data_IF_359041173050
#
_entry.id   IF_359041173050
#
_cell.length_a   1.000
_cell.length_b   1.000
_cell.length_c   1.000
_cell.angle_alpha   90.00
_cell.angle_beta   90.00
_cell.angle_gamma   90.00
#
_symmetry.space_group_name_H-M   'P 1'
#
loop_
_entity.id
_entity.type
_entity.pdbx_description
1 polymer ?
#
# COMPACT_ATOMS: atom_id res chain seq x y z
N UNK A 1 -23.38 25.61 -7.70
CA UNK A 1 -21.71 24.85 -8.44
C UNK A 1 -21.73 24.39 -7.11
N UNK A 2 -20.92 23.16 -7.71
CA UNK A 2 -20.24 22.12 -6.54
C UNK A 2 -19.21 22.63 -5.78
N UNK A 3 -19.48 23.03 -4.43
CA UNK A 3 -18.36 23.16 -3.23
C UNK A 3 -17.37 22.69 -3.46
N UNK A 4 -17.11 21.30 -3.98
CA UNK A 4 -15.54 20.85 -4.21
C UNK A 4 -15.02 21.21 -5.21
N UNK A 5 -15.59 21.63 -6.57
CA UNK A 5 -14.58 22.60 -7.73
C UNK A 5 -14.78 23.75 -7.42
N UNK A 6 -15.13 24.47 -6.11
CA UNK A 6 -14.76 26.18 -5.73
C UNK A 6 -13.90 25.93 -4.80
N UNK A 7 -13.48 24.99 -3.67
CA UNK A 7 -12.74 24.57 -2.77
C UNK A 7 -10.75 24.09 -3.58
N UNK A 8 -11.20 23.07 -4.58
CA UNK A 8 -10.59 22.62 -5.29
C UNK A 8 -10.41 22.59 -7.00
N UNK A 9 -9.66 23.84 -7.12
CA UNK A 9 -9.44 24.30 -8.58
C UNK A 9 -9.24 23.23 -9.84
N UNK A 10 -10.41 23.27 -10.42
CA UNK A 10 -10.47 21.92 -11.92
C UNK A 10 -9.83 22.44 -13.16
N UNK A 11 -9.12 22.15 -14.05
CA UNK A 11 -9.51 22.47 -15.28
C UNK A 11 -9.84 21.47 -16.19
N UNK A 12 -11.53 21.96 -16.26
CA UNK A 12 -12.30 21.44 -17.75
C UNK A 12 -12.54 22.34 -18.76
N UNK A 13 -11.62 23.31 -18.69
CA UNK A 13 -11.56 23.67 -20.14
C UNK A 13 -12.42 24.60 -20.37
N UNK A 14 -13.50 24.24 -21.48
CA UNK A 14 -15.17 25.07 -21.75
C UNK A 14 -16.45 24.35 -21.30
N UNK A 15 -16.00 22.68 -20.58
CA UNK A 15 -16.68 21.44 -20.51
C UNK A 15 -17.34 21.78 -18.94
N UNK A 16 -18.83 22.21 -18.91
CA UNK A 16 -18.78 22.24 -17.54
C UNK A 16 -18.87 21.19 -16.73
N UNK A 17 -18.24 21.31 -15.06
CA UNK A 17 -17.44 20.83 -14.09
C UNK A 17 -18.59 19.88 -14.28
N UNK A 18 -18.09 18.29 -14.15
CA UNK A 18 -18.99 16.76 -13.66
C UNK A 18 -19.42 16.30 -12.81
N UNK A 19 -20.29 15.97 -12.45
CA UNK A 19 -21.21 15.30 -11.19
C UNK A 19 -20.22 13.93 -10.61
N UNK A 20 -19.72 14.66 -9.57
CA UNK A 20 -19.23 12.96 -8.41
C UNK A 20 -20.55 12.45 -8.16
N UNK A 21 -20.86 11.24 -8.82
CA UNK A 21 -22.36 10.27 -8.88
C UNK A 21 -22.00 8.53 -8.60
N UNK A 22 -20.60 8.66 -8.81
CA UNK A 22 -19.81 7.43 -8.45
C UNK A 22 -19.22 6.91 -7.81
N UNK A 23 -18.77 5.53 -6.96
CA UNK A 23 -17.84 5.62 -6.37
C UNK A 23 -16.69 5.76 -6.88
N UNK A 24 -16.37 5.56 -8.24
CA UNK A 24 -15.38 5.40 -8.82
C UNK A 24 -14.41 6.90 -9.34
N UNK A 25 -16.18 7.76 -9.67
CA UNK A 25 -15.53 9.19 -9.59
C UNK A 25 -15.37 9.65 -8.56
N UNK A 26 -15.26 9.13 -7.25
CA UNK A 26 -15.15 9.64 -5.97
C UNK A 26 -13.86 9.33 -5.33
N UNK A 27 -13.30 8.15 -5.80
CA UNK A 27 -12.18 7.66 -6.03
C UNK A 27 -10.95 8.31 -6.12
N UNK A 28 -11.22 8.72 -7.46
CA UNK A 28 -10.38 9.22 -8.06
C UNK A 28 -9.77 10.89 -7.57
N UNK A 29 -11.13 11.66 -7.30
CA UNK A 29 -10.76 12.97 -6.12
C UNK A 29 -10.32 12.43 -5.13
N UNK A 30 -10.95 11.76 -4.40
CA UNK A 30 -9.68 11.31 -3.10
C UNK A 30 -8.17 11.45 -3.58
N UNK A 31 -8.38 10.46 -4.66
CA UNK A 31 -6.56 10.01 -4.56
C UNK A 31 -5.90 11.32 -5.08
N UNK A 32 -6.40 12.32 -5.74
CA UNK A 32 -6.31 13.43 -6.48
C UNK A 32 -6.09 14.45 -4.89
N UNK A 33 -7.02 14.45 -4.28
CA UNK A 33 -6.55 15.01 -3.23
C UNK A 33 -5.10 14.77 -2.24
N UNK A 34 -5.51 12.83 -1.97
CA UNK A 34 -3.98 12.70 -1.18
C UNK A 34 -3.16 12.88 -1.90
N UNK A 35 -2.53 13.28 -3.20
CA UNK A 35 -1.69 13.64 -4.27
C UNK A 35 -1.46 15.16 -4.19
N UNK A 36 -2.20 15.71 -4.18
CA UNK A 36 -1.77 17.11 -3.59
C UNK A 36 -1.46 17.38 -2.41
N UNK A 37 -1.85 16.70 -1.64
CA UNK A 37 -1.15 16.56 -0.27
C UNK A 37 -0.10 16.26 -0.37
N UNK A 38 0.53 15.45 -1.44
CA UNK A 38 1.73 14.62 -0.96
C UNK A 38 2.85 15.76 -1.55
N UNK A 39 2.28 16.54 -3.05
CA UNK A 39 3.13 17.39 -3.12
C UNK A 39 3.29 18.49 -2.25
N UNK A 40 2.27 18.99 -1.96
CA UNK A 40 2.64 20.28 -0.86
C UNK A 40 3.94 20.15 0.24
N UNK A 41 3.59 18.65 1.10
CA UNK A 41 4.94 18.20 1.88
C UNK A 41 5.93 17.92 1.10
N UNK A 42 6.26 17.64 -0.26
CA UNK A 42 7.46 17.79 -1.01
C UNK A 42 8.21 18.84 -1.44
N UNK A 43 6.81 20.08 -1.27
CA UNK A 43 7.44 21.41 -1.82
C UNK A 43 7.58 22.66 -0.56
N UNK A 44 6.86 22.21 0.29
CA UNK A 44 7.03 22.93 1.79
C UNK A 44 8.73 22.74 1.99
N UNK A 45 9.04 21.70 2.03
CA UNK A 45 10.21 21.34 2.71
C UNK A 45 11.42 22.02 2.03
N UNK A 46 11.32 22.39 0.57
CA UNK A 46 12.58 22.87 -0.45
C UNK A 46 12.65 24.16 0.26
N UNK A 47 13.41 24.84 0.62
CA UNK A 47 14.37 26.25 1.08
C UNK A 47 15.99 25.74 1.31
N UNK A 48 17.03 26.48 0.43
CA UNK A 48 17.98 27.05 0.08
C UNK A 48 19.56 25.74 0.27
N UNK A 49 20.66 26.42 -0.18
CA UNK A 49 21.90 26.06 -0.65
C UNK A 49 22.64 25.15 -0.99
N UNK A 50 22.15 24.07 -0.38
CA UNK A 50 23.14 22.28 -0.23
C UNK A 50 22.70 21.87 -1.47
N UNK A 51 23.23 20.51 -1.74
CA UNK A 51 22.92 19.62 -2.98
C UNK A 51 21.28 19.32 -2.79
N UNK A 52 20.03 19.83 -3.83
CA UNK A 52 18.93 19.44 -3.36
C UNK A 52 18.59 17.98 -3.20
N UNK A 53 19.53 16.98 -3.53
CA UNK A 53 18.92 15.79 -3.40
C UNK A 53 19.75 15.06 -2.42
N UNK A 54 20.76 15.25 -1.62
CA UNK A 54 21.10 15.02 -0.48
C UNK A 54 20.49 15.39 0.63
N UNK A 55 20.13 16.33 0.73
CA UNK A 55 18.88 17.25 1.24
C UNK A 55 17.29 16.57 1.36
N UNK A 56 17.30 16.62 0.47
CA UNK A 56 15.83 15.11 0.12
C UNK A 56 15.97 13.78 0.96
N UNK A 57 17.03 13.21 0.34
CA UNK A 57 17.43 11.95 0.95
C UNK A 57 17.59 12.08 2.23
N UNK A 58 17.97 13.38 3.12
CA UNK A 58 18.26 12.99 4.40
C UNK A 58 17.19 13.27 5.08
N UNK A 59 16.41 13.62 4.45
CA UNK A 59 14.75 13.99 5.47
C UNK A 59 13.95 12.99 5.47
N UNK A 60 14.08 12.10 5.05
CA UNK A 60 13.69 10.66 4.55
C UNK A 60 13.64 9.86 5.83
N UNK A 61 14.77 10.49 6.57
CA UNK A 61 14.92 9.39 7.77
C UNK A 61 15.22 8.11 7.36
N UNK A 62 15.44 7.60 6.14
CA UNK A 62 16.06 5.94 5.92
C UNK A 62 17.58 6.00 5.75
N UNK A 63 17.75 4.95 5.77
CA UNK A 63 19.12 4.29 4.80
C UNK A 63 18.35 3.34 4.06
N UNK A 64 18.56 3.67 2.64
CA UNK A 64 18.40 3.14 1.51
C UNK A 64 19.53 2.11 0.66
N UNK A 65 19.76 1.12 0.57
CA UNK A 65 20.39 0.23 0.64
C UNK A 65 20.31 -0.80 -0.56
N UNK A 66 20.80 -0.74 -1.94
CA UNK A 66 20.28 -1.50 -2.82
C UNK A 66 21.03 -3.09 -2.62
N UNK A 67 19.94 -4.29 -2.49
CA UNK A 67 19.71 -5.39 -2.29
C UNK A 67 20.64 -6.17 -3.56
N UNK A 68 21.69 -6.88 -3.35
CA UNK A 68 22.27 -7.56 -4.49
C UNK A 68 21.60 -8.90 -5.14
N UNK A 69 21.73 -9.04 -6.52
CA UNK A 69 20.87 -10.02 -6.84
C UNK A 69 21.09 -11.74 -6.10
N UNK A 70 22.35 -11.50 -5.90
CA UNK A 70 22.51 -13.23 -5.16
C UNK A 70 22.03 -13.29 -3.77
N UNK A 71 21.82 -12.03 -3.32
CA UNK A 71 21.49 -12.12 -1.78
C UNK A 71 20.12 -13.10 -1.89
N UNK A 72 19.68 -13.70 -0.34
CA UNK A 72 18.57 -14.62 -0.65
C UNK A 72 17.41 -13.70 -0.14
N UNK A 73 17.37 -12.58 0.36
CA UNK A 73 16.05 -11.92 0.22
C UNK A 73 15.89 -11.50 -1.14
N UNK A 74 16.34 -10.91 -2.15
CA UNK A 74 15.98 -10.65 -3.51
C UNK A 74 15.74 -12.00 -3.83
N UNK A 75 15.74 -12.82 -4.07
CA UNK A 75 15.47 -14.11 -4.73
C UNK A 75 13.98 -14.42 -3.98
N UNK A 76 13.60 -14.72 -2.84
CA UNK A 76 12.82 -14.40 -2.38
C UNK A 76 11.53 -13.56 -2.46
N UNK A 77 12.15 -11.86 -2.86
CA UNK A 77 11.03 -11.07 -3.06
C UNK A 77 11.01 -11.41 -4.84
N UNK A 78 11.67 -11.69 -5.32
CA UNK A 78 11.58 -12.35 -6.89
C UNK A 78 10.11 -12.90 -6.77
N UNK A 79 10.57 -14.71 -6.08
CA UNK A 79 9.86 -15.47 -6.38
C UNK A 79 8.01 -14.77 -6.04
N UNK A 80 8.51 -14.00 -4.51
CA UNK A 80 6.96 -13.65 -3.97
C UNK A 80 6.29 -12.66 -5.22
N UNK A 81 6.76 -12.01 -5.90
CA UNK A 81 6.17 -10.94 -7.15
C UNK A 81 5.73 -11.98 -7.79
N UNK A 82 6.48 -12.50 -8.40
CA UNK A 82 6.38 -13.53 -9.43
C UNK A 82 5.13 -14.90 -9.73
N UNK A 83 5.10 -15.15 -8.52
CA UNK A 83 4.19 -16.26 -8.10
C UNK A 83 3.12 -15.63 -7.62
N UNK A 84 2.87 -14.54 -7.14
CA UNK A 84 1.61 -13.81 -6.82
C UNK A 84 1.06 -12.87 -7.94
N UNK A 85 1.60 -12.78 -8.35
CA UNK A 85 0.72 -12.17 -9.89
C UNK A 85 -0.79 -13.15 -10.02
N UNK A 86 -1.93 -12.26 -10.01
CA UNK A 86 -2.83 -12.88 -9.86
C UNK A 86 -3.85 -13.07 -11.10
N UNK A 87 -4.37 -14.22 -11.56
CA UNK A 87 -4.79 -14.57 -13.20
C UNK A 87 -5.66 -14.15 -13.88
N UNK A 88 -6.62 -12.82 -12.73
CA UNK A 88 -7.32 -11.85 -13.07
C UNK A 88 -6.92 -10.62 -13.81
N UNK A 89 -5.32 -10.22 -13.32
CA UNK A 89 -4.93 -9.22 -13.55
C UNK A 89 -3.52 -9.70 -15.31
N UNK A 90 -4.48 -10.01 -16.19
CA UNK A 90 -3.48 -10.31 -17.40
C UNK A 90 -3.01 -9.32 -18.25
N UNK A 91 -3.41 -7.88 -17.95
CA UNK A 91 -3.30 -6.72 -18.99
C UNK A 91 -1.80 -6.54 -18.49
N UNK A 92 -0.96 -6.26 -17.79
CA UNK A 92 0.28 -6.23 -17.66
C UNK A 92 1.34 -7.61 -17.14
N UNK A 93 2.57 -7.58 -17.09
CA UNK A 93 3.34 -8.14 -16.26
C UNK A 93 4.52 -7.81 -15.66
N UNK A 94 4.29 -8.09 -14.06
CA UNK A 94 5.08 -7.71 -13.50
C UNK A 94 7.20 -8.27 -13.65
N UNK A 95 7.73 -7.55 -13.76
CA UNK A 95 9.06 -7.33 -13.62
C UNK A 95 10.01 -6.61 -13.05
N UNK A 96 10.87 -7.59 -12.13
CA UNK A 96 11.23 -7.36 -10.79
C UNK A 96 12.66 -6.45 -11.66
N UNK A 97 12.87 -4.59 -10.95
CA UNK A 97 14.01 -4.19 -12.10
C UNK A 97 15.35 -4.36 -10.47
N UNK A 98 14.64 -3.66 -9.28
CA UNK A 98 15.83 -3.52 -8.34
C UNK A 98 14.85 -3.53 -6.88
N UNK A 99 15.51 -4.29 -6.09
CA UNK A 99 15.39 -3.95 -4.65
C UNK A 99 15.90 -2.86 -3.92
N UNK A 100 14.96 -2.31 -2.83
CA UNK A 100 16.27 -1.59 -1.91
C UNK A 100 15.54 -2.25 -0.19
N UNK A 101 16.38 -2.32 0.09
CA UNK A 101 16.19 -2.42 1.80
C UNK A 101 15.95 -1.00 2.17
N UNK A 102 15.19 -0.98 3.19
CA UNK A 102 14.62 0.71 4.21
C UNK A 102 14.82 0.35 5.31
N UNK A 103 16.22 0.85 6.13
CA UNK A 103 16.01 0.55 7.20
C UNK A 103 15.50 2.40 8.18
N UNK A 104 15.07 2.17 8.91
CA UNK A 104 14.65 3.60 9.74
C UNK A 104 15.78 4.14 10.79
N UNK A 105 15.95 5.27 9.92
CA UNK A 105 17.03 5.99 11.35
C UNK A 105 16.25 6.50 12.84
N UNK A 106 14.57 6.41 12.88
CA UNK A 106 14.34 6.42 13.51
C UNK A 106 13.70 5.77 14.65
N UNK A 107 14.67 5.74 15.88
CA UNK A 107 14.16 4.37 16.73
C UNK A 107 13.16 4.85 17.82
N UNK A 108 12.97 5.45 17.64
CA UNK A 108 11.26 5.50 18.57
C UNK A 108 10.31 5.09 17.37
N UNK A 109 10.34 5.49 16.13
CA UNK A 109 9.09 4.40 15.18
C UNK A 109 9.30 3.28 15.54
N UNK A 110 10.97 2.68 15.02
CA UNK A 110 10.96 1.08 15.23
C UNK A 110 10.57 0.84 16.72
N UNK A 111 10.84 1.62 17.65
CA UNK A 111 10.27 1.00 19.16
C UNK A 111 9.20 0.95 19.66
N UNK A 112 8.08 1.67 18.79
CA UNK A 112 6.31 1.34 18.28
C UNK A 112 5.75 0.47 17.90
N UNK A 113 6.87 0.03 17.15
CA UNK A 113 6.16 -1.39 16.28
C UNK A 113 5.96 -2.99 17.04
N UNK A 114 4.67 -2.94 17.23
CA UNK A 114 4.12 -4.11 18.21
C UNK A 114 4.55 -5.12 17.33
N UNK A 115 6.00 -5.77 17.49
CA UNK A 115 6.46 -7.17 17.55
C UNK A 115 5.57 -8.51 17.91
N UNK A 116 4.83 -7.74 19.17
CA UNK A 116 4.08 -8.80 20.25
C UNK A 116 2.82 -8.92 19.86
N UNK A 117 2.21 -8.13 18.69
CA UNK A 117 0.37 -8.46 18.46
C UNK A 117 0.44 -9.45 18.07
N UNK A 118 1.11 -10.33 17.71
CA UNK A 118 0.45 -11.89 17.51
C UNK A 118 1.27 -11.88 15.43
N UNK A 119 0.31 -12.16 14.77
CA UNK A 119 0.77 -12.90 13.57
C UNK A 119 1.25 -11.23 12.71
N UNK A 120 2.43 -11.29 12.39
CA UNK A 120 2.61 -10.60 11.21
C UNK A 120 2.77 -11.45 9.68
N UNK A 121 3.00 -10.29 8.75
CA UNK A 121 2.67 -10.88 7.73
C UNK A 121 3.63 -9.85 7.15
N UNK A 122 4.44 -10.18 5.77
CA UNK A 122 5.06 -9.55 4.78
C UNK A 122 4.12 -9.09 3.62
N UNK A 123 3.33 -8.28 3.38
CA UNK A 123 2.76 -7.93 2.37
C UNK A 123 2.59 -6.74 1.92
N UNK A 124 2.11 -6.43 0.05
CA UNK A 124 2.31 -6.06 -0.57
C UNK A 124 1.41 -4.68 -0.27
N UNK A 125 2.35 -3.63 -0.83
CA UNK A 125 1.55 -2.10 -0.87
C UNK A 125 2.11 -1.04 -1.91
N UNK A 126 0.97 -1.06 -2.93
CA UNK A 126 1.09 0.12 -4.44
C UNK A 126 0.21 1.22 -3.95
N UNK A 127 0.98 2.30 -4.74
CA UNK A 127 0.89 3.66 -4.76
C UNK A 127 1.44 4.36 -6.24
N UNK A 128 0.88 5.24 -6.38
CA UNK A 128 1.07 6.40 -7.29
C UNK A 128 2.65 7.02 -7.11
N UNK A 129 3.24 7.36 -7.96
CA UNK A 129 4.89 7.55 -8.36
C UNK A 129 4.79 8.99 -7.15
N UNK A 130 4.22 9.71 -7.45
CA UNK A 130 3.84 11.01 -6.81
C UNK A 130 3.30 10.81 -5.25
N UNK A 131 3.19 9.98 -4.61
CA UNK A 131 2.88 9.34 -3.26
C UNK A 131 4.27 9.03 -2.39
N UNK A 132 5.54 8.46 -3.17
CA UNK A 132 5.97 7.82 -2.21
C UNK A 132 7.32 8.53 -1.34
N UNK A 133 7.50 9.94 -2.12
CA UNK A 133 8.47 10.78 -1.56
C UNK A 133 7.34 11.00 -0.24
N UNK A 134 6.16 10.99 0.20
CA UNK A 134 5.59 11.12 1.47
C UNK A 134 5.28 10.03 1.94
N UNK A 135 5.18 9.05 1.47
CA UNK A 135 4.78 7.73 2.50
C UNK A 135 6.36 7.39 2.97
N UNK A 136 8.08 7.58 2.35
CA UNK A 136 8.94 7.35 3.08
C UNK A 136 9.10 8.41 3.60
N UNK A 137 8.63 9.49 3.44
CA UNK A 137 8.96 11.25 4.44
C UNK A 137 7.95 11.04 5.82
N UNK A 138 6.69 10.08 5.69
CA UNK A 138 6.12 10.29 6.78
C UNK A 138 5.42 8.99 7.28
N UNK A 139 5.90 7.88 6.44
CA UNK A 139 4.46 6.67 6.70
C UNK A 139 3.62 6.76 6.12
N UNK A 140 3.15 5.52 5.79
CA UNK A 140 1.58 4.99 5.25
C UNK A 140 0.54 5.74 6.34
N UNK A 141 -0.29 6.52 6.13
CA UNK A 141 -1.54 7.35 6.60
C UNK A 141 -2.23 6.91 6.60
N UNK A 142 -3.67 7.19 7.55
CA UNK A 142 -4.92 6.71 7.20
C UNK A 142 -5.70 7.93 7.19
N UNK A 143 -6.52 7.62 5.77
CA UNK A 143 -6.83 9.10 5.50
C UNK A 143 -7.94 9.79 6.68
N UNK A 144 -7.74 11.10 6.37
CA UNK A 144 -8.08 12.01 7.44
C UNK A 144 -9.48 11.56 8.11
N UNK A 145 -10.50 12.50 9.32
CA UNK A 145 -11.83 11.74 9.87
C UNK A 145 -12.64 13.01 8.94
N UNK A 146 -12.31 13.51 8.06
CA UNK A 146 -13.23 14.36 7.07
C UNK A 146 -12.83 14.24 5.48
N UNK A 147 -12.37 12.91 5.24
CA UNK A 147 -12.26 12.18 3.98
C UNK A 147 -13.69 11.81 3.90
N UNK A 148 -14.16 11.24 2.89
CA UNK A 148 -15.41 10.91 2.77
C UNK A 148 -14.98 9.02 2.90
N UNK A 149 -15.56 8.35 3.17
CA UNK A 149 -16.01 6.99 3.76
C UNK A 149 -15.57 6.07 2.29
N UNK A 150 -16.45 6.60 1.27
CA UNK A 150 -16.87 6.12 0.16
C UNK A 150 -15.53 6.00 -0.29
N UNK A 151 -15.21 4.17 -0.92
CA UNK A 151 -14.14 4.37 -1.88
C UNK A 151 -13.42 3.10 -1.06
N UNK A 152 -13.21 3.29 0.49
CA UNK A 152 -12.71 2.14 1.25
C UNK A 152 -13.77 1.26 1.42
N UNK A 153 -13.39 -0.01 1.24
CA UNK A 153 -13.88 -1.56 1.24
C UNK A 153 -14.34 -1.80 2.74
N UNK A 154 -13.48 -1.74 3.49
CA UNK A 154 -13.30 -2.07 4.72
C UNK A 154 -12.86 -1.07 5.89
N UNK A 155 -13.70 0.66 5.57
CA UNK A 155 -13.36 1.64 5.86
C UNK A 155 -12.13 2.19 6.32
N UNK A 156 -11.81 3.09 7.14
CA UNK A 156 -10.42 4.22 7.21
C UNK A 156 -9.02 3.52 7.83
N UNK A 157 -8.45 2.46 6.45
CA UNK A 157 -7.49 2.07 7.28
C UNK A 157 -6.11 1.91 6.03
N UNK A 158 -5.04 1.58 6.40
CA UNK A 158 -3.80 1.12 5.31
C UNK A 158 -4.01 -0.31 5.00
N UNK A 159 -4.09 -0.39 3.61
CA UNK A 159 -4.50 -1.61 2.84
C UNK A 159 -3.02 -2.15 2.52
N UNK A 160 -3.16 -3.13 2.30
CA UNK A 160 -2.15 -4.32 1.77
C UNK A 160 -2.74 -5.42 1.26
N UNK A 161 -1.87 -6.13 0.59
CA UNK A 161 -2.15 -7.60 -0.64
C UNK A 161 -1.43 -8.56 -0.19
N UNK A 162 -1.68 -9.98 -0.17
CA UNK A 162 -0.60 -11.05 -0.22
C UNK A 162 -0.73 -11.22 -1.98
N UNK A 163 -1.37 -10.64 -3.29
CA UNK A 163 -1.42 -10.98 -4.25
C UNK A 163 -0.46 -9.23 -4.74
N UNK A 164 0.72 -9.58 -5.48
CA UNK A 164 1.58 -8.74 -5.83
C UNK A 164 0.59 -7.63 -6.93
N UNK A 165 0.04 -8.16 -7.75
CA UNK A 165 -0.39 -7.03 -9.01
C UNK A 165 -1.70 -6.91 -8.55
N UNK A 166 -2.40 -7.10 -7.50
CA UNK A 166 -3.28 -6.30 -7.11
C UNK A 166 -2.79 -5.24 -6.24
N UNK A 167 -1.78 -4.83 -5.61
CA UNK A 167 -1.16 -3.77 -5.16
C UNK A 167 -0.28 -2.92 -6.23
N UNK A 168 -0.27 -3.66 -7.30
CA UNK A 168 0.59 -2.95 -8.29
C UNK A 168 -0.73 -2.23 -9.64
N UNK A 169 -2.02 -2.66 -9.53
CA UNK A 169 -2.90 -1.38 -9.65
C UNK A 169 -2.80 0.12 -9.82
N UNK A 170 -2.33 -0.09 -7.99
CA UNK A 170 -2.28 1.33 -7.67
C UNK A 170 -0.89 1.80 -7.86
N UNK A 171 -0.21 1.34 -8.41
CA UNK A 171 1.30 1.96 -8.71
C UNK A 171 0.94 1.99 -10.34
N UNK A 172 0.96 3.56 -10.16
CA UNK A 172 -0.27 4.20 -11.93
C UNK A 172 1.71 4.24 -12.28
N UNK A 173 1.78 3.48 -13.87
CA UNK A 173 3.05 3.68 -14.18
C UNK A 173 3.21 4.48 -14.69
N UNK A 174 4.56 4.63 -14.65
CA UNK A 174 5.52 6.07 -15.00
C UNK A 174 5.45 6.11 -16.29
N UNK A 175 6.16 7.28 -16.86
CA UNK A 175 6.59 7.27 -18.27
C UNK A 175 7.14 5.79 -19.43
N UNK A 176 7.96 5.60 -18.42
CA UNK A 176 8.90 4.08 -18.88
C UNK A 176 8.47 2.80 -18.33
N UNK A 177 7.21 2.92 -18.46
CA UNK A 177 6.50 1.80 -17.75
C UNK A 177 7.18 1.40 -15.88
N UNK A 178 7.59 1.96 -15.40
CA UNK A 178 8.23 1.76 -14.07
C UNK A 178 7.23 2.37 -12.98
N UNK A 179 7.44 1.59 -12.18
CA UNK A 179 6.11 1.65 -10.81
C UNK A 179 7.21 1.53 -9.62
N UNK A 180 6.99 1.55 -8.27
CA UNK A 180 7.11 1.10 -7.38
C UNK A 180 6.37 0.56 -6.42
N UNK A 181 6.46 -0.28 -5.61
CA UNK A 181 5.80 -1.25 -5.16
C UNK A 181 6.96 -1.32 -3.43
N UNK A 182 5.63 -1.28 -2.52
CA UNK A 182 6.38 -1.53 -1.22
C UNK A 182 6.00 -2.96 -0.64
N UNK A 183 6.96 -4.15 0.12
CA UNK A 183 6.43 -5.15 0.71
C UNK A 183 6.33 -4.65 2.45
N UNK A 184 6.00 -4.73 3.07
CA UNK A 184 6.18 -4.27 4.48
C UNK A 184 5.93 -5.16 5.72
N UNK A 185 6.87 -5.24 6.19
CA UNK A 185 6.27 -6.44 7.91
C UNK A 185 4.99 -5.84 8.68
N UNK A 186 4.07 -6.15 8.51
CA UNK A 186 2.32 -6.31 8.93
C UNK A 186 2.11 -6.25 9.82
N UNK A 187 2.10 -5.89 11.51
CA UNK A 187 1.42 -6.69 12.39
C UNK A 187 0.12 -6.69 12.55
N UNK A 188 -0.71 -7.72 11.94
CA UNK A 188 -1.92 -7.76 12.24
C UNK A 188 -2.63 -8.27 13.36
N UNK A 189 -1.78 -9.41 13.94
CA UNK A 189 -2.43 -9.95 14.95
C UNK A 189 -3.95 -10.64 15.40
N UNK A 190 -4.49 -10.69 15.73
CA UNK A 190 -6.44 -11.05 15.67
C UNK A 190 -7.12 -10.45 14.73
N UNK A 191 -7.22 -10.61 13.40
CA UNK A 191 -7.92 -10.52 12.51
C UNK A 191 -9.24 -10.48 12.77
N UNK A 192 -10.39 -9.83 12.10
CA UNK A 192 -11.47 -9.86 12.13
C UNK A 192 -11.70 -10.47 10.90
N UNK A 193 -12.11 -11.28 10.38
CA UNK A 193 -12.10 -11.88 8.71
C UNK A 193 -13.75 -11.67 8.46
N UNK A 194 -13.63 -11.10 7.43
CA UNK A 194 -15.55 -10.02 6.26
C UNK A 194 -15.12 -10.96 4.45
N UNK A 195 -16.33 -11.44 4.34
CA UNK A 195 -16.62 -11.79 3.13
C UNK A 195 -16.87 -10.61 2.16
N UNK A 196 -17.42 -9.60 2.99
CA UNK A 196 -18.21 -8.43 1.94
C UNK A 196 -18.05 -7.21 3.03
N UNK A 197 -17.49 -5.91 2.26
CA UNK A 197 -17.36 -4.54 2.27
C UNK A 197 -17.63 -4.04 3.44
N UNK A 198 -17.14 -3.89 4.63
CA UNK A 198 -18.11 -2.85 5.81
C UNK A 198 -17.25 -1.24 5.70
N UNK A 199 -18.06 -0.44 4.83
CA UNK A 199 -17.41 0.75 5.06
C UNK A 199 -16.88 1.60 6.46
N UNK A 200 -17.51 1.21 7.18
CA UNK A 200 -17.32 1.62 8.65
C UNK A 200 -16.77 0.92 9.94
N UNK A 201 -16.13 -0.43 9.32
CA UNK A 201 -15.28 -1.22 10.17
C UNK A 201 -14.47 -0.57 11.02
N UNK A 202 -14.16 0.74 10.60
CA UNK A 202 -12.64 1.20 11.44
C UNK A 202 -13.44 2.08 12.68
N UNK A 203 -14.84 2.00 13.00
CA UNK A 203 -15.36 2.64 14.07
C UNK A 203 -15.72 1.48 14.78
N UNK A 204 -15.37 0.09 14.27
CA UNK A 204 -16.76 -1.07 14.66
C UNK A 204 -15.84 -1.64 15.28
N UNK A 205 -14.85 -2.02 14.90
CA UNK A 205 -14.06 -3.06 15.13
C UNK A 205 -14.14 -3.87 16.68
N UNK A 206 -14.18 -5.20 16.44
CA UNK A 206 -14.78 -5.93 17.90
C UNK A 206 -13.27 -5.91 18.99
N UNK A 207 -13.18 -5.61 20.24
CA UNK A 207 -13.04 -5.99 21.02
C UNK A 207 -12.01 -7.12 20.84
N UNK A 208 -10.41 -7.00 21.09
CA UNK A 208 -9.42 -8.00 20.63
C UNK A 208 -9.14 -8.39 19.54
N UNK A 209 -10.06 -7.60 18.08
CA UNK A 209 -9.19 -7.98 16.44
C UNK A 209 -8.37 -6.52 16.87
N UNK A 210 -7.40 -6.67 15.76
CA UNK A 210 -6.71 -5.56 15.81
C UNK A 210 -6.11 -5.15 14.40
N UNK A 211 -7.23 -5.97 13.57
CA UNK A 211 -7.23 -5.54 11.78
C UNK A 211 -8.47 -6.19 11.29
N UNK A 212 -8.38 -6.26 10.23
CA UNK A 212 -9.42 -6.53 9.27
C UNK A 212 -8.83 -7.53 8.09
N UNK A 213 -9.37 -9.08 7.69
CA UNK A 213 -8.95 -9.23 6.60
C UNK A 213 -9.90 -9.81 5.59
N UNK A 214 -10.39 -8.90 4.56
CA UNK A 214 -11.29 -9.53 3.71
C UNK A 214 -10.38 -10.63 3.18
N UNK A 215 -11.54 -11.65 3.00
CA UNK A 215 -11.17 -12.71 2.06
C UNK A 215 -11.66 -12.87 0.73
N UNK A 216 -11.08 -13.48 0.08
CA UNK A 216 -10.79 -13.31 -1.64
C UNK A 216 -11.39 -15.09 -1.95
N UNK A 217 -11.78 -14.84 -3.17
CA UNK A 217 -11.63 -16.49 -3.79
C UNK A 217 -11.02 -16.78 -4.18
N UNK A 218 -9.32 -16.22 -4.51
CA UNK A 218 -8.15 -16.61 -4.85
C UNK A 218 -7.25 -16.05 -3.88
N UNK A 219 -6.25 -17.01 -3.42
CA UNK A 219 -5.23 -17.04 -2.22
C UNK A 219 -3.66 -17.74 -2.60
N UNK A 220 -2.89 -16.79 -2.14
CA UNK A 220 -1.46 -17.55 -2.30
C UNK A 220 -1.50 -18.65 -1.49
N UNK A 221 -1.52 -19.88 -2.13
CA UNK A 221 -1.21 -21.40 -1.56
C UNK A 221 -1.10 -21.23 -0.45
N UNK A 222 -1.55 -21.50 0.67
CA UNK A 222 -1.26 -21.45 2.21
C UNK A 222 0.07 -22.36 2.72
N UNK A 223 0.10 -24.08 1.97
CA UNK A 223 1.13 -24.52 2.21
C UNK A 223 2.54 -24.01 1.82
N UNK A 224 3.21 -23.67 0.74
CA UNK A 224 3.64 -23.01 -0.05
C UNK A 224 4.38 -21.38 0.84
N UNK A 225 3.90 -21.05 1.91
CA UNK A 225 3.75 -20.03 2.72
C UNK A 225 5.32 -19.93 3.30
N UNK A 226 6.48 -19.32 3.25
CA UNK A 226 7.80 -19.47 4.15
C UNK A 226 7.58 -18.53 5.20
N UNK A 227 8.35 -18.51 6.42
CA UNK A 227 8.50 -18.47 7.17
C UNK A 227 9.78 -17.80 8.12
N UNK A 228 9.72 -16.66 7.88
CA UNK A 228 11.58 -16.20 8.84
C UNK A 228 11.68 -16.44 10.01
N UNK A 229 13.30 -16.14 10.14
CA UNK A 229 13.41 -16.24 11.33
C UNK A 229 12.94 -15.49 12.56
N UNK A 230 12.24 -14.47 12.57
CA UNK A 230 11.73 -13.90 13.54
C UNK A 230 10.16 -14.28 13.26
N UNK A 231 9.59 -15.24 12.31
CA UNK A 231 8.42 -15.88 12.48
C UNK A 231 7.80 -14.54 11.80
N UNK A 232 7.97 -14.06 11.06
CA UNK A 232 6.94 -13.19 9.99
C UNK A 232 7.00 -14.46 8.80
N UNK A 233 5.57 -14.48 8.63
CA UNK A 233 4.66 -14.92 6.96
C UNK A 233 5.10 -14.41 6.00
N UNK A 234 5.91 -15.32 4.78
CA UNK A 234 6.04 -14.51 3.14
C UNK A 234 4.94 -15.23 2.63
N UNK A 235 3.34 -15.22 2.45
CA UNK A 235 2.64 -15.76 1.35
C UNK A 235 2.94 -15.78 -0.04
N UNK A 236 4.15 -16.64 -0.45
CA UNK A 236 4.58 -16.73 -1.75
C UNK A 236 4.14 -17.33 -2.52
N UNK A 237 3.56 -18.26 -2.47
CA UNK A 237 2.90 -19.78 -2.76
C UNK A 237 2.13 -18.69 -4.47
N UNK A 238 1.89 -19.70 -5.06
CA UNK A 238 1.37 -19.79 -6.56
C UNK A 238 -0.41 -19.59 -6.02
N UNK A 239 -0.80 -18.43 -6.51
CA UNK A 239 -2.48 -18.27 -6.71
C UNK A 239 -3.47 -19.53 -6.73
N UNK A 240 -4.43 -19.82 -5.85
CA UNK A 240 -5.11 -21.00 -5.84
C UNK A 240 -6.49 -20.21 -5.60
N UNK A 241 -7.64 -21.20 -5.65
CA UNK A 241 -8.98 -20.86 -5.50
C UNK A 241 -9.25 -21.53 -4.32
N UNK A 242 -9.86 -20.72 -3.66
CA UNK A 242 -10.42 -21.15 -2.28
C UNK A 242 -11.60 -21.82 -2.29
N UNK A 243 -11.96 -22.50 -1.33
CA UNK A 243 -13.52 -23.10 -0.96
C UNK A 243 -14.67 -22.05 -0.95
N UNK A 244 -13.74 -21.20 -0.13
CA UNK A 244 -15.08 -19.74 -0.05
C UNK A 244 -15.17 -18.72 -1.29
N UNK A 245 -16.40 -19.35 -1.54
CA UNK A 245 -17.39 -18.85 -2.94
C UNK A 245 -18.44 -17.70 -2.88
N UNK A 246 -18.96 -17.69 -1.36
CA UNK A 246 -19.60 -16.61 -1.07
C UNK A 246 -19.15 -14.99 -0.49
N UNK A 247 -18.08 -14.92 -1.22
CA UNK A 247 -17.55 -13.58 -1.19
C UNK A 247 -17.66 -13.26 -2.60
N UNK A 248 -17.29 -11.83 -2.20
CA UNK A 248 -17.51 -10.37 -2.94
C UNK A 248 -16.16 -10.46 -3.61
N UNK A 249 -14.87 -10.58 -2.83
CA UNK A 249 -13.60 -10.46 -3.03
C UNK A 249 -12.91 -11.51 -3.96
N UNK A 250 -12.12 -10.88 -5.01
CA UNK A 250 -11.52 -11.72 -5.93
C UNK A 250 -10.02 -12.21 -5.10
N UNK A 251 -9.27 -11.47 -4.09
CA UNK A 251 -8.56 -11.64 -3.47
C UNK A 251 -8.36 -11.04 -2.63
N UNK A 252 -7.71 -12.00 -1.62
CA UNK A 252 -7.50 -10.71 -0.10
C UNK A 252 -7.40 -9.72 -0.39
N UNK A 253 -7.54 -8.68 0.95
CA UNK A 253 -7.04 -7.75 1.33
C UNK A 253 -7.09 -7.11 2.80
N UNK A 254 -5.70 -6.90 3.52
CA UNK A 254 -5.61 -6.72 4.81
C UNK A 254 -5.45 -5.37 5.00
N UNK A 255 -6.29 -5.23 6.27
CA UNK A 255 -6.64 -3.77 6.69
C UNK A 255 -5.97 -3.35 8.05
N UNK A 256 -5.14 -3.06 8.43
CA UNK A 256 -4.60 -2.04 9.73
C UNK A 256 -5.00 -0.49 9.72
N UNK A 257 -5.80 -0.59 11.29
CA UNK A 257 -6.90 0.77 11.60
C UNK A 257 -5.56 1.24 12.63
N UNK A 258 -5.71 2.70 12.88
CA UNK A 258 -5.18 3.47 13.84
C UNK A 258 -6.15 3.26 14.92
N UNK A 259 -5.64 2.20 15.37
CA UNK A 259 -6.71 2.07 17.12
C UNK A 259 -6.67 3.52 18.17
N UNK A 260 -5.07 3.55 18.13
CA UNK A 260 -4.25 4.38 19.05
C UNK A 260 -4.54 6.24 18.21
N UNK A 261 -5.21 6.75 18.37
CA UNK A 261 -5.46 8.34 18.05
C UNK A 261 -4.28 9.51 18.75
N UNK A 262 -3.49 8.95 19.13
CA UNK A 262 -2.51 9.51 19.58
C UNK A 262 -0.90 8.83 19.04
N UNK A 263 -0.89 8.11 18.12
CA UNK A 263 0.37 7.47 17.18
C UNK A 263 -0.22 7.40 15.75
N UNK A 264 0.83 8.44 15.50
CA UNK A 264 0.09 8.68 13.82
C UNK A 264 1.54 7.55 13.39
N UNK A 265 2.23 6.87 13.60
CA UNK A 265 3.18 5.59 13.00
C UNK A 265 2.79 4.44 12.70
N UNK A 266 2.47 3.86 11.83
CA UNK A 266 1.95 2.88 11.78
C UNK A 266 3.38 1.45 11.76
N UNK A 267 2.98 0.30 12.59
CA UNK A 267 2.87 -0.85 12.27
C UNK A 267 3.88 -1.58 10.97
N UNK A 268 4.73 -0.89 10.92
CA UNK A 268 5.93 -1.24 9.64
C UNK A 268 6.80 -1.21 9.93
N UNK A 269 8.00 -2.07 10.43
CA UNK A 269 9.18 -2.58 10.51
C UNK A 269 9.86 -3.00 9.43
N UNK A 270 9.84 -3.19 8.19
CA UNK A 270 10.46 -3.34 7.15
C UNK A 270 9.52 -2.89 5.81
N UNK A 271 11.04 -2.00 5.54
CA UNK A 271 9.94 -1.69 3.54
C UNK A 271 11.06 -2.06 3.25
N UNK A 272 10.53 -2.76 1.73
CA UNK A 272 11.23 -2.95 0.55
C UNK A 272 10.75 -2.27 -0.41
N UNK A 273 11.35 -0.96 -1.29
CA UNK A 273 10.92 -0.57 -2.21
C UNK A 273 11.26 -1.10 -3.38
N UNK A 274 10.77 -1.77 -4.22
CA UNK A 274 10.71 -2.38 -5.32
C UNK A 274 10.54 -1.57 -6.47
N UNK A 275 11.46 -1.79 -7.75
CA UNK A 275 11.37 -1.26 -8.87
C UNK A 275 10.47 -2.07 -9.33
N UNK A 276 9.51 -1.93 -10.18
CA UNK A 276 9.15 -2.69 -10.96
C UNK A 276 8.89 -2.30 -12.55
N UNK A 277 9.03 -3.06 -13.75
CA UNK A 277 8.98 -2.80 -15.22
C UNK A 277 7.43 -3.65 -15.40
N UNK A 278 6.30 -2.66 -15.94
CA UNK A 278 4.82 -3.17 -15.75
C UNK A 278 4.80 -3.29 -17.66
N UNK A 279 5.59 -4.42 -18.14
CA UNK A 279 4.78 -4.40 -19.60
C UNK A 279 3.70 -4.71 -20.10
N UNK A 280 2.68 -3.73 -20.38
CA UNK A 280 1.90 -3.56 -21.23
C UNK A 280 1.92 -4.51 -21.94
N UNK A 281 0.43 -6.24 -22.52
CA UNK A 281 0.44 -6.40 -24.11
C UNK A 281 -0.49 -5.69 -24.52
N UNK A 282 0.48 -5.11 -25.92
CA UNK A 282 -0.66 -4.79 -27.27
C UNK A 282 -1.41 -5.70 -27.53
N UNK A 283 -2.56 -5.73 -27.75
CA UNK A 283 -3.78 -5.73 -28.16
C UNK A 283 -3.47 -5.84 -29.64
#
# INVERSE_FOLDING_TARGET
>A
MNEYYTRIPHCFGMRTPPMIRTIEALKQEIELLDLLTGIEIAVTKMNNSDDPIEKHYSRLKWDIIPVEKEDEKYKLIEEYLINTQGPTHCSFKLELKQVYELNRKDKEKEEKFLKNLGKRMLLWHGSKLTNWYSILAQGLRIAPPEAPVTGYMFGKGVYFADISSKSANYSNSGSNNSAFMMLSEVALGEMLELKDGDSDLHNKLPKGKHSTKGIGKIVPKPEETKILDDGIEVPCGKPVDTECQDTTLIYNEFIVYNWNRFVNDFWLNLIISIILNCKMFSI
#
